data_IF_034926886074
#
_entry.id   IF_034926886074
#
_cell.length_a   1.000
_cell.length_b   1.000
_cell.length_c   1.000
_cell.angle_alpha   90.00
_cell.angle_beta   90.00
_cell.angle_gamma   90.00
#
_symmetry.space_group_name_H-M   'P 1'
#
loop_
_entity.id
_entity.type
_entity.pdbx_description
1 polymer ?
#
# COMPACT_ATOMS: atom_id res chain seq x y z
N UNK A 1 -6.80 24.90 19.04
CA UNK A 1 -6.74 26.40 19.36
C UNK A 1 -7.07 26.83 20.27
N UNK A 2 -6.72 28.08 20.97
CA UNK A 2 -6.76 28.89 22.10
C UNK A 2 -8.14 29.77 21.89
N UNK A 3 -9.10 29.34 23.21
CA UNK A 3 -10.32 29.63 23.43
C UNK A 3 -10.14 31.20 23.28
N UNK A 4 -10.86 32.35 22.10
CA UNK A 4 -10.55 33.85 22.79
C UNK A 4 -11.09 33.96 23.98
N UNK A 5 -11.15 35.32 24.10
CA UNK A 5 -11.61 36.29 25.39
C UNK A 5 -13.05 36.38 25.51
N UNK A 6 -14.12 36.36 26.75
CA UNK A 6 -15.43 36.65 25.69
C UNK A 6 -15.49 38.06 25.57
N UNK A 7 -16.55 38.42 24.52
CA UNK A 7 -16.45 39.79 23.86
C UNK A 7 -16.00 40.03 22.40
N UNK A 8 -14.23 39.30 22.21
CA UNK A 8 -13.76 38.77 21.02
C UNK A 8 -14.04 39.12 19.90
N UNK A 9 -15.27 38.65 19.78
CA UNK A 9 -16.47 38.46 18.12
C UNK A 9 -17.35 39.59 18.22
N UNK A 10 -17.45 40.44 19.02
CA UNK A 10 -18.31 41.32 19.07
C UNK A 10 -17.46 42.67 18.40
N UNK A 11 -16.08 42.33 18.15
CA UNK A 11 -15.23 43.42 17.17
C UNK A 11 -15.77 42.79 16.11
N UNK A 12 -16.33 43.83 14.64
CA UNK A 12 -16.28 43.43 13.28
C UNK A 12 -14.75 43.44 12.74
N UNK A 13 -13.96 43.71 12.93
CA UNK A 13 -12.16 43.58 13.00
C UNK A 13 -11.74 42.57 12.72
N UNK A 14 -11.84 41.23 14.14
CA UNK A 14 -12.05 40.34 14.05
C UNK A 14 -12.62 39.20 13.12
N UNK A 15 -13.90 39.71 13.12
CA UNK A 15 -14.97 38.66 12.68
C UNK A 15 -14.43 38.51 10.82
N UNK A 16 -13.97 39.34 10.42
CA UNK A 16 -13.46 40.12 9.17
C UNK A 16 -12.35 39.43 8.86
N UNK A 17 -10.64 39.78 9.76
CA UNK A 17 -10.39 38.84 9.76
C UNK A 17 -9.86 37.30 9.66
N UNK A 18 -10.87 36.55 10.64
CA UNK A 18 -11.09 35.70 10.31
C UNK A 18 -12.06 34.75 9.33
N UNK A 19 -12.38 35.94 8.72
CA UNK A 19 -13.29 35.26 7.75
C UNK A 19 -12.39 35.66 6.30
N UNK A 20 -12.02 36.62 6.01
CA UNK A 20 -10.98 36.64 4.79
C UNK A 20 -10.26 35.42 4.03
N UNK A 21 -9.34 34.67 5.24
CA UNK A 21 -8.63 33.87 4.23
C UNK A 21 -9.33 32.65 4.31
N UNK A 22 -10.86 32.41 4.90
CA UNK A 22 -11.84 31.32 4.40
C UNK A 22 -12.37 31.53 3.02
N UNK A 23 -13.07 32.78 2.86
CA UNK A 23 -13.30 33.30 1.80
C UNK A 23 -11.70 33.21 0.64
N UNK A 24 -11.00 33.82 0.70
CA UNK A 24 -9.93 33.58 -0.35
C UNK A 24 -9.80 31.98 -0.76
N UNK A 25 -9.66 31.06 0.46
CA UNK A 25 -8.92 29.62 -0.30
C UNK A 25 -10.67 29.06 -0.37
N UNK A 26 -11.62 29.24 -0.56
CA UNK A 26 -13.09 29.10 -1.21
C UNK A 26 -13.48 29.64 -2.57
N UNK A 27 -12.98 30.11 -2.58
CA UNK A 27 -12.84 31.84 -3.74
C UNK A 27 -14.68 32.36 -3.44
N UNK A 28 -15.45 31.90 -2.46
CA UNK A 28 -16.81 32.78 -2.35
C UNK A 28 -17.32 32.54 -0.48
N UNK A 29 -18.04 33.27 -0.71
CA UNK A 29 -18.31 33.10 0.98
C UNK A 29 -18.97 31.60 1.46
N UNK A 30 -18.35 31.22 2.45
CA UNK A 30 -18.19 30.31 3.41
C UNK A 30 -19.96 30.00 3.74
N UNK A 31 -20.27 28.64 3.88
CA UNK A 31 -21.11 28.46 4.60
C UNK A 31 -21.53 27.90 5.68
N UNK A 32 -22.27 27.67 6.83
CA UNK A 32 -22.10 27.41 8.20
C UNK A 32 -21.57 26.59 8.43
N UNK A 33 -21.34 25.02 7.42
CA UNK A 33 -21.10 23.78 7.82
C UNK A 33 -20.17 23.97 7.60
N UNK A 34 -19.42 24.61 6.27
CA UNK A 34 -17.86 25.15 6.06
C UNK A 34 -16.93 25.52 7.47
N UNK A 35 -17.62 26.43 7.94
CA UNK A 35 -16.83 27.22 9.00
C UNK A 35 -16.99 26.09 10.51
N UNK A 36 -17.92 25.13 10.85
CA UNK A 36 -17.65 24.23 11.74
C UNK A 36 -16.87 23.35 11.05
N UNK A 37 -16.53 22.47 10.06
CA UNK A 37 -15.78 21.97 9.45
C UNK A 37 -14.12 22.15 10.41
N UNK A 38 -13.82 23.25 10.10
CA UNK A 38 -12.85 24.74 10.23
C UNK A 38 -12.66 25.05 11.86
N UNK A 39 -13.69 24.47 12.26
CA UNK A 39 -13.67 24.51 14.27
C UNK A 39 -13.74 25.87 14.24
N UNK A 40 -14.46 26.65 13.41
CA UNK A 40 -14.52 28.11 13.70
C UNK A 40 -16.01 28.46 14.52
N UNK A 41 -16.31 27.75 15.49
CA UNK A 41 -17.62 27.31 16.57
C UNK A 41 -18.11 29.16 17.09
N UNK A 42 -16.80 29.48 17.49
CA UNK A 42 -16.70 30.91 18.12
C UNK A 42 -17.22 32.02 17.12
N UNK A 43 -16.58 32.83 16.32
CA UNK A 43 -16.54 33.18 15.25
C UNK A 43 -18.39 32.51 14.62
N UNK A 44 -18.99 31.65 14.47
CA UNK A 44 -20.26 31.39 14.42
C UNK A 44 -21.48 32.30 15.31
N UNK A 45 -20.87 31.90 16.40
CA UNK A 45 -21.66 32.26 17.38
C UNK A 45 -22.11 33.78 17.78
N UNK A 46 -20.43 34.48 17.34
CA UNK A 46 -20.44 36.16 17.27
C UNK A 46 -20.98 36.23 16.25
N UNK A 47 -21.03 36.06 15.02
CA UNK A 47 -21.54 36.91 13.80
C UNK A 47 -23.42 36.55 14.17
N UNK A 48 -23.72 35.46 14.68
CA UNK A 48 -25.39 35.06 15.15
C UNK A 48 -25.45 36.40 16.17
N UNK A 49 -24.57 36.92 16.65
CA UNK A 49 -25.14 37.38 18.38
C UNK A 49 -25.08 38.70 18.10
N UNK A 50 -23.98 39.04 17.58
CA UNK A 50 -23.46 40.62 17.13
C UNK A 50 -23.50 41.19 16.11
N UNK A 51 -23.69 40.53 15.07
CA UNK A 51 -23.21 41.03 13.36
C UNK A 51 -24.49 40.64 12.61
N UNK A 52 -25.75 40.35 13.43
CA UNK A 52 -27.08 40.20 12.38
C UNK A 52 -27.10 38.68 11.40
N UNK A 53 -26.08 38.26 11.62
CA UNK A 53 -26.11 36.59 10.99
C UNK A 53 -25.38 36.50 9.40
N UNK A 54 -25.01 35.72 9.12
CA UNK A 54 -24.47 35.54 7.27
C UNK A 54 -24.81 36.42 6.89
N UNK A 55 -26.30 36.13 6.48
CA UNK A 55 -26.51 37.79 5.58
C UNK A 55 -25.95 39.02 5.45
N UNK A 56 -25.88 39.45 6.48
CA UNK A 56 -25.40 40.72 7.00
C UNK A 56 -24.25 40.76 6.65
N UNK A 57 -23.24 40.06 7.22
CA UNK A 57 -21.76 39.67 7.36
C UNK A 57 -21.43 39.53 5.92
N UNK A 58 -22.14 38.61 5.08
CA UNK A 58 -21.51 38.39 3.67
C UNK A 58 -22.23 39.89 2.73
N UNK A 59 -22.76 40.74 2.99
CA UNK A 59 -23.09 41.90 2.48
C UNK A 59 -22.06 43.07 2.90
N UNK A 60 -21.59 43.19 4.30
CA UNK A 60 -20.50 43.68 4.66
C UNK A 60 -19.22 44.00 4.23
N UNK A 61 -19.22 42.59 4.30
CA UNK A 61 -17.68 41.63 2.80
C UNK A 61 -17.93 42.00 1.87
N UNK A 62 -18.88 43.03 1.02
CA UNK A 62 -18.83 43.25 -0.20
C UNK A 62 -18.97 41.70 -1.37
N UNK A 63 -19.33 40.64 -0.32
CA UNK A 63 -19.65 39.59 -1.03
C UNK A 63 -21.11 39.48 -1.81
N UNK A 64 -21.32 38.73 -2.99
CA UNK A 64 -22.29 38.80 -3.65
C UNK A 64 -22.84 37.37 -3.07
N UNK A 65 -24.51 37.84 -3.06
CA UNK A 65 -24.93 36.84 -2.62
C UNK A 65 -25.07 35.48 -3.55
N UNK A 66 -25.00 34.27 -2.98
CA UNK A 66 -24.93 32.58 -3.57
C UNK A 66 -26.62 32.77 -3.76
N UNK A 67 -27.60 32.96 -2.87
CA UNK A 67 -29.22 32.77 -3.77
C UNK A 67 -28.64 34.37 -4.40
N UNK A 68 -29.70 33.70 -5.38
CA UNK A 68 -29.86 34.49 -6.70
C UNK A 68 -31.21 35.10 -6.51
N UNK A 69 -31.54 36.40 -6.54
CA UNK A 69 -32.70 37.05 -6.29
C UNK A 69 -33.72 36.15 -6.85
N UNK A 70 -35.12 36.41 -6.33
CA UNK A 70 -36.11 36.09 -6.38
C UNK A 70 -36.71 35.83 -7.82
N UNK A 71 -36.90 35.04 -8.73
CA UNK A 71 -37.56 35.19 -10.40
C UNK A 71 -35.99 35.37 -10.87
N UNK A 72 -34.81 35.24 -10.64
CA UNK A 72 -33.22 35.50 -11.25
C UNK A 72 -33.74 34.47 -12.45
N UNK A 73 -34.16 33.31 -12.08
CA UNK A 73 -34.34 32.06 -13.38
C UNK A 73 -35.38 32.15 -14.17
N UNK A 74 -35.89 32.86 -13.55
CA UNK A 74 -37.13 33.20 -14.92
C UNK A 74 -37.13 33.84 -16.21
N UNK A 75 -36.01 34.50 -15.82
CA UNK A 75 -35.26 35.22 -17.27
C UNK A 75 -34.12 34.29 -18.13
N UNK A 76 -34.50 34.27 -19.48
CA UNK A 76 -34.05 33.29 -20.21
C UNK A 76 -32.64 33.57 -20.07
N UNK A 77 -32.23 34.32 -20.16
CA UNK A 77 -30.57 35.17 -20.70
C UNK A 77 -29.63 34.63 -19.33
N UNK A 78 -30.10 34.69 -18.15
CA UNK A 78 -29.97 34.21 -16.80
C UNK A 78 -29.49 32.22 -16.78
N UNK A 79 -30.56 31.78 -17.61
CA UNK A 79 -30.43 30.53 -17.18
C UNK A 79 -29.24 30.08 -18.30
N UNK A 80 -29.17 30.59 -19.66
CA UNK A 80 -28.15 30.54 -20.37
C UNK A 80 -26.54 30.90 -20.33
N UNK A 81 -26.87 32.09 -19.91
CA UNK A 81 -25.51 32.19 -19.18
C UNK A 81 -24.62 30.78 -18.35
N UNK A 82 -25.57 30.68 -17.15
CA UNK A 82 -25.06 29.62 -16.37
C UNK A 82 -25.34 28.33 -17.05
N UNK A 83 -25.76 27.71 -17.82
CA UNK A 83 -25.59 26.66 -18.73
C UNK A 83 -23.96 26.97 -19.80
N UNK A 84 -23.72 28.20 -19.61
CA UNK A 84 -22.39 28.19 -20.49
C UNK A 84 -21.33 27.83 -19.57
N UNK A 85 -20.93 28.64 -18.25
CA UNK A 85 -20.75 28.04 -17.41
C UNK A 85 -20.42 26.77 -17.27
N UNK A 86 -21.68 26.16 -16.95
CA UNK A 86 -21.80 24.71 -16.50
C UNK A 86 -20.88 24.16 -18.04
N UNK A 87 -21.05 23.88 -18.96
CA UNK A 87 -20.56 23.74 -19.83
C UNK A 87 -18.91 23.94 -20.26
N UNK A 88 -18.61 25.05 -19.60
CA UNK A 88 -17.14 25.61 -19.72
C UNK A 88 -16.86 24.50 -18.78
N UNK A 89 -17.11 23.97 -17.35
CA UNK A 89 -16.10 23.32 -16.83
C UNK A 89 -16.65 21.70 -16.99
N UNK A 90 -17.68 21.38 -17.69
CA UNK A 90 -17.84 19.74 -18.50
C UNK A 90 -17.27 19.55 -19.84
N UNK A 91 -17.20 20.28 -20.57
CA UNK A 91 -16.61 20.62 -21.98
C UNK A 91 -17.85 20.01 -22.57
N UNK A 92 -19.31 19.85 -21.86
CA UNK A 92 -20.78 19.68 -23.29
C UNK A 92 -21.63 20.12 -21.66
N UNK A 93 -23.08 20.33 -22.77
CA UNK A 93 -24.08 20.41 -21.73
C UNK A 93 -24.72 19.52 -20.67
N UNK A 94 -24.22 20.18 -19.20
CA UNK A 94 -25.10 19.22 -18.30
C UNK A 94 -26.06 18.97 -18.41
N UNK A 95 -26.34 17.16 -17.51
CA UNK A 95 -27.88 16.93 -17.68
C UNK A 95 -28.03 17.52 -16.00
N UNK A 96 -29.16 17.19 -15.72
CA UNK A 96 -30.06 17.55 -14.17
C UNK A 96 -28.66 17.33 -12.99
N UNK A 97 -28.23 15.41 -13.25
CA UNK A 97 -27.65 15.33 -12.27
C UNK A 97 -26.45 15.60 -12.37
N UNK A 98 -25.28 16.23 -13.40
CA UNK A 98 -24.23 16.67 -13.18
C UNK A 98 -24.60 18.31 -12.78
N UNK A 99 -25.48 18.94 -13.37
CA UNK A 99 -25.94 20.18 -12.62
C UNK A 99 -25.96 20.68 -11.09
N UNK A 100 -26.77 19.55 -10.35
CA UNK A 100 -26.88 19.18 -9.22
C UNK A 100 -25.56 18.57 -8.12
N UNK A 101 -24.59 17.53 -8.91
CA UNK A 101 -23.15 17.21 -8.44
C UNK A 101 -22.44 18.87 -8.88
N UNK A 102 -22.12 19.58 -9.15
CA UNK A 102 -21.51 20.88 -9.72
C UNK A 102 -22.31 22.30 -9.01
N UNK A 103 -23.24 21.89 -7.78
CA UNK A 103 -23.96 22.97 -6.83
C UNK A 103 -24.69 23.57 -7.84
N UNK A 104 -25.47 23.94 -9.21
CA UNK A 104 -26.24 24.07 -10.25
C UNK A 104 -27.35 23.98 -9.64
N UNK A 105 -27.93 23.25 -8.57
CA UNK A 105 -29.20 22.88 -7.82
C UNK A 105 -30.08 23.90 -8.06
N UNK A 106 -30.15 25.19 -7.90
CA UNK A 106 -31.15 26.15 -8.09
C UNK A 106 -31.46 26.62 -9.92
N UNK A 107 -30.50 26.43 -10.63
CA UNK A 107 -30.28 26.37 -12.02
C UNK A 107 -31.54 25.20 -12.66
N UNK A 108 -31.25 24.10 -12.33
CA UNK A 108 -31.68 23.06 -12.16
C UNK A 108 -33.59 23.11 -11.72
N UNK A 109 -33.68 23.63 -11.21
CA UNK A 109 -34.90 23.71 -10.33
C UNK A 109 -35.35 24.67 -11.17
N UNK A 110 -34.77 26.40 -11.84
CA UNK A 110 -35.50 26.94 -12.10
C UNK A 110 -35.90 26.91 -14.01
N UNK A 111 -34.80 25.77 -14.25
CA UNK A 111 -35.35 25.08 -15.86
C UNK A 111 -36.53 24.48 -15.92
N UNK A 112 -36.63 23.67 -14.46
CA UNK A 112 -37.06 22.92 -14.75
C UNK A 112 -38.40 23.15 -14.16
N UNK A 113 -39.02 24.54 -13.08
CA UNK A 113 -40.54 25.43 -12.98
C UNK A 113 -40.62 26.30 -14.19
N UNK A 114 -39.37 27.33 -15.05
CA UNK A 114 -39.74 28.58 -15.88
C UNK A 114 -39.57 27.70 -17.09
N UNK A 115 -38.64 26.73 -17.60
CA UNK A 115 -38.41 26.83 -19.21
C UNK A 115 -38.88 25.28 -19.36
N UNK A 116 -40.09 24.47 -19.43
CA UNK A 116 -40.21 23.39 -19.31
C UNK A 116 -39.07 21.99 -19.39
N UNK A 117 -38.40 22.54 -18.48
CA UNK A 117 -37.38 21.58 -18.16
C UNK A 117 -36.01 21.56 -19.46
N UNK A 118 -35.28 20.21 -18.80
CA UNK A 118 -33.75 20.30 -19.16
C UNK A 118 -34.21 20.24 -21.00
N UNK A 119 -35.05 19.73 -21.88
CA UNK A 119 -35.10 19.26 -22.89
C UNK A 119 -35.75 20.28 -24.32
N UNK A 120 -36.23 21.42 -23.61
CA UNK A 120 -37.00 22.49 -24.33
C UNK A 120 -35.81 23.02 -23.91
N UNK A 121 -35.03 23.31 -22.59
CA UNK A 121 -34.50 24.55 -22.95
C UNK A 121 -32.99 24.25 -24.14
N UNK A 122 -32.41 22.87 -24.13
CA UNK A 122 -32.02 22.18 -24.97
C UNK A 122 -32.46 22.27 -26.13
N UNK A 123 -33.44 22.29 -26.55
CA UNK A 123 -33.92 22.47 -27.95
C UNK A 123 -34.41 23.74 -28.33
N UNK A 124 -34.53 25.16 -27.45
CA UNK A 124 -34.01 26.46 -27.38
C UNK A 124 -32.63 27.28 -27.63
N UNK A 125 -31.67 26.04 -26.93
CA UNK A 125 -30.47 26.06 -27.74
C UNK A 125 -30.05 26.01 -28.72
N UNK A 126 -30.67 25.24 -29.80
CA UNK A 126 -30.42 24.79 -31.30
C UNK A 126 -29.46 23.28 -30.96
N UNK A 127 -29.14 22.79 -29.63
CA UNK A 127 -28.41 22.13 -29.22
C UNK A 127 -29.54 20.65 -29.22
N UNK A 128 -29.24 19.96 -30.66
CA UNK A 128 -29.27 18.64 -31.15
C UNK A 128 -29.36 17.79 -29.54
N UNK A 129 -30.28 17.51 -28.86
CA UNK A 129 -30.26 16.63 -27.98
C UNK A 129 -30.27 15.49 -28.32
N UNK A 130 -29.17 14.55 -28.70
CA UNK A 130 -28.86 13.64 -29.38
C UNK A 130 -29.60 12.02 -28.22
N UNK A 131 -31.40 12.80 -28.31
CA UNK A 131 -31.88 12.07 -28.01
C UNK A 131 -31.98 10.73 -29.40
N UNK A 132 -31.01 9.90 -29.04
CA UNK A 132 -30.97 8.77 -29.84
C UNK A 132 -32.62 8.63 -30.30
N UNK A 133 -32.74 8.33 -31.94
CA UNK A 133 -34.59 8.76 -31.89
C UNK A 133 -34.81 7.31 -31.81
N UNK A 134 -36.20 7.04 -31.20
CA UNK A 134 -36.49 6.18 -30.05
C UNK A 134 -36.80 4.68 -31.12
N UNK A 135 -36.35 5.01 -32.31
CA UNK A 135 -36.39 3.58 -33.29
C UNK A 135 -34.51 3.26 -33.31
N UNK A 136 -33.07 3.87 -33.22
CA UNK A 136 -32.15 3.78 -33.43
C UNK A 136 -31.29 2.62 -32.77
N UNK A 137 -32.00 2.56 -31.12
CA UNK A 137 -31.77 1.69 -30.24
C UNK A 137 -32.41 0.09 -30.28
N UNK A 138 -33.53 -0.29 -31.34
CA UNK A 138 -33.98 -0.51 -31.57
C UNK A 138 -33.07 -1.64 -32.73
N UNK A 139 -32.42 -0.69 -33.63
CA UNK A 139 -31.49 -1.51 -34.62
C UNK A 139 -30.23 -2.47 -33.53
N UNK A 140 -30.01 -3.14 -34.51
CA UNK A 140 -29.02 -3.89 -33.74
C UNK A 140 -27.15 -3.08 -33.75
N UNK A 141 -27.26 -2.97 -35.09
CA UNK A 141 -25.53 -2.21 -35.71
C UNK A 141 -25.85 -1.21 -34.94
N UNK A 142 -26.41 -0.15 -34.09
CA UNK A 142 -26.39 1.13 -33.50
C UNK A 142 -26.15 0.69 -32.38
N UNK A 143 -26.88 -0.39 -31.79
CA UNK A 143 -26.40 -1.09 -30.29
C UNK A 143 -24.85 -1.36 -30.15
N UNK A 144 -24.41 -2.34 -31.61
CA UNK A 144 -23.36 -3.22 -31.45
C UNK A 144 -22.28 -1.86 -31.36
N UNK A 145 -22.32 -0.94 -31.80
CA UNK A 145 -21.34 -0.33 -32.07
C UNK A 145 -21.08 0.52 -30.52
N UNK A 146 -22.18 1.01 -30.10
CA UNK A 146 -22.29 1.60 -28.71
C UNK A 146 -21.55 0.67 -27.91
N UNK A 147 -21.70 -0.44 -27.66
CA UNK A 147 -21.41 -1.89 -27.19
C UNK A 147 -19.58 -1.81 -26.96
N UNK A 148 -19.33 -1.91 -28.23
CA UNK A 148 -18.02 -2.48 -28.85
C UNK A 148 -17.22 -0.83 -28.20
N UNK A 149 -17.20 0.31 -28.25
CA UNK A 149 -17.34 1.54 -27.94
C UNK A 149 -16.88 1.72 -26.55
N UNK A 150 -17.71 1.42 -25.68
CA UNK A 150 -17.85 0.81 -24.11
C UNK A 150 -16.78 0.16 -23.50
N UNK A 151 -17.16 -1.49 -24.57
CA UNK A 151 -16.13 -2.32 -24.20
C UNK A 151 -14.55 -1.77 -24.17
N UNK A 152 -14.66 -1.46 -25.18
CA UNK A 152 -12.68 -0.38 -25.04
C UNK A 152 -12.72 -0.21 -24.27
N UNK A 153 -13.38 0.52 -23.82
CA UNK A 153 -13.12 1.62 -22.73
C UNK A 153 -12.70 1.04 -21.15
N UNK A 154 -13.67 -0.01 -21.20
CA UNK A 154 -13.97 -1.28 -20.02
C UNK A 154 -12.91 -2.19 -19.89
N UNK A 155 -12.88 -2.45 -20.73
CA UNK A 155 -11.67 -3.65 -20.91
C UNK A 155 -12.67 -4.84 -21.00
N UNK A 156 -13.42 -5.10 -20.33
CA UNK A 156 -14.65 -6.22 -20.71
C UNK A 156 -16.01 -5.43 -20.77
N UNK A 157 -17.29 -6.49 -21.10
CA UNK A 157 -18.50 -6.66 -21.78
C UNK A 157 -19.22 -5.76 -20.49
N UNK A 158 -20.07 -4.75 -21.17
CA UNK A 158 -20.65 -3.87 -19.92
C UNK A 158 -21.27 -4.47 -19.48
N UNK A 159 -21.83 -4.27 -17.78
CA UNK A 159 -22.92 -4.78 -17.30
C UNK A 159 -24.04 -3.52 -17.29
N UNK A 160 -25.66 -3.76 -16.98
CA UNK A 160 -26.51 -3.28 -16.78
C UNK A 160 -26.10 -2.36 -15.72
N UNK A 161 -25.40 -2.06 -14.77
CA UNK A 161 -25.01 -1.25 -13.58
C UNK A 161 -24.10 -0.04 -14.39
N UNK A 162 -23.06 -0.35 -14.85
CA UNK A 162 -22.10 0.10 -15.70
C UNK A 162 -22.59 0.62 -16.77
N UNK A 163 -23.79 0.75 -17.68
CA UNK A 163 -24.14 1.20 -18.45
C UNK A 163 -24.97 2.23 -18.16
N UNK A 164 -25.54 2.25 -16.82
CA UNK A 164 -26.12 2.98 -16.17
C UNK A 164 -25.17 4.39 -15.02
N UNK A 165 -24.59 4.00 -14.66
CA UNK A 165 -23.11 4.76 -14.20
C UNK A 165 -22.69 5.50 -15.03
N UNK A 166 -22.48 5.20 -16.40
CA UNK A 166 -22.20 6.14 -17.52
C UNK A 166 -23.06 6.65 -18.48
N UNK A 167 -24.48 6.99 -17.66
CA UNK A 167 -25.62 7.39 -18.43
C UNK A 167 -25.68 7.36 -19.11
N UNK A 168 -25.58 5.90 -19.85
CA UNK A 168 -26.22 4.61 -21.08
C UNK A 168 -27.30 4.32 -20.96
N UNK A 169 -28.30 4.58 -19.40
CA UNK A 169 -29.30 3.75 -19.54
C UNK A 169 -30.79 3.31 -20.64
N UNK A 170 -30.80 4.61 -21.49
CA UNK A 170 -31.25 4.27 -22.35
C UNK A 170 -31.29 2.80 -23.45
N UNK A 171 -29.36 2.82 -23.47
CA UNK A 171 -29.08 1.70 -24.34
C UNK A 171 -28.93 0.43 -23.37
N UNK A 172 -28.95 0.51 -22.22
CA UNK A 172 -29.43 -0.87 -21.17
C UNK A 172 -31.31 -0.76 -21.29
N UNK A 173 -31.87 -0.13 -21.14
CA UNK A 173 -32.68 -0.42 -21.72
C UNK A 173 -33.22 -0.81 -22.74
N UNK A 174 -32.87 -0.50 -24.03
CA UNK A 174 -33.45 -0.71 -24.86
C UNK A 174 -32.77 -2.60 -25.19
N UNK A 175 -31.67 -3.09 -24.46
CA UNK A 175 -30.72 -4.10 -24.38
C UNK A 175 -31.96 -4.97 -24.37
N UNK A 176 -32.79 -4.86 -22.99
CA UNK A 176 -33.67 -5.42 -22.17
C UNK A 176 -34.91 -5.31 -22.82
N UNK A 177 -35.70 -4.29 -24.05
CA UNK A 177 -36.78 -4.20 -24.41
C UNK A 177 -36.94 -4.85 -26.04
N UNK A 178 -35.53 -4.74 -27.00
CA UNK A 178 -35.56 -4.47 -28.74
C UNK A 178 -34.52 -5.92 -28.42
N UNK A 179 -33.80 -6.50 -27.96
CA UNK A 179 -32.64 -7.20 -27.94
C UNK A 179 -32.40 -8.09 -27.14
N UNK A 180 -33.50 -8.98 -26.23
CA UNK A 180 -34.07 -10.22 -25.92
C UNK A 180 -32.77 -10.10 -24.45
N UNK A 181 -32.37 -8.96 -24.13
CA UNK A 181 -32.08 -8.72 -22.69
C UNK A 181 -30.47 -8.88 -23.06
N UNK A 182 -29.40 -8.74 -21.79
CA UNK A 182 -28.02 -8.63 -21.86
C UNK A 182 -27.38 -10.19 -22.14
N UNK A 183 -27.82 -11.03 -21.99
CA UNK A 183 -27.12 -12.44 -22.12
C UNK A 183 -27.32 -12.95 -24.26
N UNK A 184 -28.63 -12.18 -24.48
CA UNK A 184 -28.88 -12.93 -25.65
C UNK A 184 -27.56 -11.50 -26.61
N UNK A 185 -27.73 -10.13 -26.33
CA UNK A 185 -26.90 -9.85 -27.04
C UNK A 185 -25.34 -9.77 -26.45
N UNK A 186 -24.72 -9.94 -25.30
CA UNK A 186 -23.32 -10.92 -25.17
C UNK A 186 -23.12 -12.18 -25.97
N UNK A 187 -24.10 -13.00 -26.37
CA UNK A 187 -23.91 -14.16 -27.09
C UNK A 187 -24.09 -13.70 -28.54
N UNK A 188 -24.37 -12.82 -29.24
CA UNK A 188 -24.55 -11.97 -30.28
C UNK A 188 -23.35 -11.66 -31.03
N UNK A 189 -22.17 -10.90 -29.46
CA UNK A 189 -21.10 -10.26 -29.99
C UNK A 189 -19.83 -11.48 -29.44
N UNK A 190 -20.24 -12.26 -29.45
CA UNK A 190 -19.15 -14.09 -29.29
C UNK A 190 -18.23 -13.84 -28.34
N UNK A 191 -18.74 -12.97 -27.03
CA UNK A 191 -18.53 -12.58 -25.61
C UNK A 191 -18.81 -13.75 -24.91
N UNK A 192 -18.24 -14.22 -24.06
CA UNK A 192 -18.36 -15.43 -23.02
C UNK A 192 -19.36 -15.21 -22.19
N UNK A 193 -20.67 -16.26 -21.58
CA UNK A 193 -21.74 -15.68 -20.94
C UNK A 193 -21.11 -15.12 -19.72
N UNK A 194 -21.77 -14.35 -18.95
CA UNK A 194 -21.05 -13.54 -17.56
C UNK A 194 -21.54 -14.57 -16.25
N UNK A 195 -22.52 -15.49 -16.36
CA UNK A 195 -23.00 -16.73 -16.24
C UNK A 195 -22.86 -17.30 -16.30
N UNK A 196 -22.50 -18.92 -16.04
CA UNK A 196 -22.16 -20.36 -16.62
C UNK A 196 -23.88 -20.59 -16.90
N UNK A 197 -24.54 -21.09 -18.06
CA UNK A 197 -25.63 -21.71 -18.26
C UNK A 197 -26.00 -22.66 -16.75
N UNK A 198 -27.51 -22.13 -16.35
CA UNK A 198 -28.10 -23.34 -15.35
C UNK A 198 -27.71 -24.69 -15.22
N UNK A 199 -27.07 -25.29 -14.56
CA UNK A 199 -26.63 -26.51 -14.30
C UNK A 199 -25.16 -26.83 -14.41
N UNK A 200 -24.56 -25.67 -15.19
CA UNK A 200 -23.08 -25.67 -15.84
C UNK A 200 -22.20 -26.42 -14.55
N UNK A 201 -22.59 -26.21 -13.52
CA UNK A 201 -21.58 -26.44 -12.36
C UNK A 201 -22.12 -27.30 -11.73
N UNK A 202 -22.94 -28.30 -12.04
CA UNK A 202 -23.60 -29.08 -11.28
C UNK A 202 -23.35 -30.75 -12.37
N UNK A 203 -22.30 -30.48 -13.32
CA UNK A 203 -21.73 -31.46 -14.05
C UNK A 203 -20.27 -31.54 -13.46
N UNK A 204 -19.62 -32.30 -13.04
CA UNK A 204 -18.20 -32.48 -12.29
C UNK A 204 -17.30 -32.13 -13.42
N UNK A 205 -17.26 -32.58 -14.72
CA UNK A 205 -16.05 -32.37 -15.34
C UNK A 205 -16.10 -30.44 -15.51
N UNK A 206 -16.85 -30.04 -15.72
CA UNK A 206 -16.77 -28.33 -15.89
C UNK A 206 -16.44 -27.74 -14.37
N UNK A 207 -16.50 -28.36 -13.20
CA UNK A 207 -16.03 -28.08 -11.90
C UNK A 207 -14.46 -28.56 -11.91
N UNK A 208 -14.29 -29.06 -12.58
CA UNK A 208 -12.72 -30.05 -12.79
C UNK A 208 -11.52 -29.16 -13.43
N UNK A 209 -12.44 -29.37 -14.39
CA UNK A 209 -11.51 -28.29 -15.59
C UNK A 209 -10.98 -26.85 -15.05
N UNK A 210 -12.12 -26.15 -14.60
CA UNK A 210 -11.95 -24.96 -14.01
C UNK A 210 -11.18 -24.89 -12.30
N UNK A 211 -11.21 -26.06 -11.88
CA UNK A 211 -10.44 -25.68 -10.58
C UNK A 211 -8.98 -26.36 -11.02
N UNK A 212 -8.55 -27.06 -11.67
CA UNK A 212 -7.07 -27.58 -12.85
C UNK A 212 -6.55 -26.33 -13.16
N UNK A 213 -7.00 -25.42 -13.86
CA UNK A 213 -6.76 -24.32 -14.23
C UNK A 213 -6.40 -22.85 -12.85
N UNK A 214 -7.19 -23.15 -12.05
CA UNK A 214 -6.89 -22.52 -10.88
C UNK A 214 -5.70 -23.25 -10.24
N UNK A 215 -5.79 -23.77 -10.30
CA UNK A 215 -4.68 -24.91 -9.04
C UNK A 215 -3.39 -24.64 -9.90
N UNK A 216 -3.11 -24.58 -11.15
CA UNK A 216 -2.18 -24.60 -11.92
C UNK A 216 -1.52 -22.86 -11.62
N UNK A 217 -2.61 -21.85 -11.66
CA UNK A 217 -2.32 -20.59 -12.02
C UNK A 217 -1.65 -19.95 -10.33
N UNK A 218 -2.46 -20.67 -9.14
CA UNK A 218 -2.10 -20.32 -7.98
C UNK A 218 -0.93 -20.90 -7.49
N UNK A 219 -0.84 -22.10 -7.81
CA UNK A 219 0.47 -23.17 -7.35
C UNK A 219 -0.10 -23.28 -6.09
N UNK A 220 -1.49 -23.75 -5.61
CA UNK A 220 -2.51 -24.13 -4.93
C UNK A 220 -3.99 -24.19 -5.13
N UNK A 221 -4.28 -25.69 -4.53
CA UNK A 221 -5.59 -25.52 -4.47
C UNK A 221 -6.82 -24.49 -4.13
N UNK A 222 -7.65 -23.82 -4.79
CA UNK A 222 -8.25 -22.49 -4.46
C UNK A 222 -9.07 -22.40 -3.14
N UNK A 223 -8.92 -21.08 -2.56
CA UNK A 223 -9.70 -20.79 -1.03
C UNK A 223 -11.06 -20.47 -1.67
N UNK A 224 -12.06 -19.88 -0.52
CA UNK A 224 -13.19 -19.54 -0.85
C UNK A 224 -12.70 -18.37 -1.08
N UNK A 225 -11.66 -17.09 -0.84
CA UNK A 225 -11.41 -15.81 -1.59
C UNK A 225 -11.21 -15.83 -2.82
N UNK A 226 -10.65 -17.00 -3.47
CA UNK A 226 -9.71 -17.02 -4.99
C UNK A 226 -11.23 -17.38 -6.08
N UNK A 227 -12.47 -18.15 -5.22
CA UNK A 227 -13.22 -18.03 -6.11
C UNK A 227 -14.58 -16.22 -6.12
N UNK A 228 -14.64 -15.73 -4.88
CA UNK A 228 -14.97 -14.47 -4.73
C UNK A 228 -14.29 -13.23 -5.89
N UNK A 229 -12.91 -13.35 -5.58
CA UNK A 229 -11.94 -12.68 -6.58
C UNK A 229 -12.13 -12.82 -7.75
N UNK A 230 -12.56 -14.23 -8.42
CA UNK A 230 -12.73 -14.33 -10.17
C UNK A 230 -14.32 -14.36 -10.35
N UNK A 231 -15.07 -13.86 -9.24
CA UNK A 231 -16.67 -13.98 -9.51
C UNK A 231 -17.35 -15.70 -9.41
N UNK A 232 -16.47 -16.45 -8.94
CA UNK A 232 -16.65 -18.08 -9.38
C UNK A 232 -17.78 -18.37 -8.11
N UNK A 233 -18.30 -17.82 -7.28
CA UNK A 233 -19.32 -17.34 -6.23
C UNK A 233 -20.20 -18.84 -6.67
N UNK A 234 -21.13 -19.25 -7.94
CA UNK A 234 -22.09 -19.96 -8.12
C UNK A 234 -21.19 -21.12 -8.46
N UNK A 235 -20.13 -21.26 -8.64
CA UNK A 235 -18.98 -22.64 -8.50
C UNK A 235 -19.00 -22.96 -7.21
N UNK A 236 -18.59 -22.43 -6.37
CA UNK A 236 -18.56 -22.20 -5.43
C UNK A 236 -19.51 -23.14 -4.68
N UNK A 237 -20.83 -22.00 -4.57
CA UNK A 237 -22.24 -22.44 -4.28
C UNK A 237 -22.74 -23.89 -4.63
N UNK A 238 -22.08 -24.38 -5.96
CA UNK A 238 -22.73 -25.61 -6.48
C UNK A 238 -21.81 -27.09 -5.97
N UNK A 239 -20.47 -26.59 -5.47
CA UNK A 239 -19.57 -27.69 -5.40
C UNK A 239 -19.71 -27.74 -3.57
N UNK A 240 -20.50 -26.55 -2.75
CA UNK A 240 -20.48 -27.11 -1.55
C UNK A 240 -22.20 -27.93 -1.34
N UNK A 241 -23.11 -27.67 -2.37
CA UNK A 241 -24.06 -28.09 -2.70
C UNK A 241 -23.94 -30.12 -3.22
N UNK A 242 -23.54 -30.25 -4.30
CA UNK A 242 -23.15 -31.82 -4.83
C UNK A 242 -22.19 -32.25 -4.75
N UNK A 243 -21.11 -31.65 -4.28
CA UNK A 243 -19.66 -32.21 -4.19
C UNK A 243 -18.83 -32.27 -3.15
N UNK A 244 -19.48 -31.92 -2.13
CA UNK A 244 -19.39 -31.88 -0.77
C UNK A 244 -18.09 -31.07 -0.38
N UNK A 245 -18.20 -29.60 -1.13
CA UNK A 245 -17.27 -28.16 -0.88
C UNK A 245 -16.21 -28.81 -1.21
N UNK A 246 -15.24 -28.02 -1.14
CA UNK A 246 -13.74 -27.72 -1.21
C UNK A 246 -13.10 -28.87 -1.19
N UNK A 247 -13.37 -29.46 0.32
CA UNK A 247 -12.81 -30.63 0.67
C UNK A 247 -13.09 -31.58 -0.18
N UNK A 248 -14.48 -32.06 -0.62
CA UNK A 248 -14.96 -33.21 -1.68
C UNK A 248 -14.48 -32.78 -3.04
N UNK A 249 -14.50 -31.40 -3.56
CA UNK A 249 -13.53 -31.66 -4.86
C UNK A 249 -12.75 -32.04 -4.93
N UNK A 250 -11.63 -31.34 -3.76
CA UNK A 250 -9.92 -31.90 -3.51
C UNK A 250 -9.63 -32.87 -3.56
N UNK A 251 -10.79 -34.17 -2.25
CA UNK A 251 -10.48 -35.50 -2.84
C UNK A 251 -10.86 -36.69 -3.94
N UNK A 252 -12.19 -35.57 -4.92
CA UNK A 252 -11.92 -36.12 -6.37
C UNK A 252 -10.66 -35.44 -7.79
N UNK A 253 -10.40 -34.36 -7.34
CA UNK A 253 -9.29 -34.24 -8.05
C UNK A 253 -7.83 -34.89 -7.42
N UNK A 254 -7.80 -35.86 -6.54
CA UNK A 254 -6.81 -36.60 -6.12
C UNK A 254 -6.18 -36.16 -5.05
N UNK A 255 -6.22 -34.25 -4.56
CA UNK A 255 -5.54 -33.70 -3.94
C UNK A 255 -5.72 -33.51 -2.42
N UNK A 256 -5.17 -34.64 -2.08
CA UNK A 256 -5.71 -35.07 -0.42
C UNK A 256 -5.09 -34.08 0.40
N UNK A 257 -5.21 -32.61 0.51
CA UNK A 257 -4.60 -31.42 1.24
C UNK A 257 -5.50 -31.11 1.88
N UNK A 258 -6.55 -31.55 2.87
CA UNK A 258 -7.82 -30.78 3.41
C UNK A 258 -7.66 -31.61 5.52
N UNK A 259 -7.47 -32.64 5.37
CA UNK A 259 -7.33 -33.11 6.55
C UNK A 259 -6.60 -34.55 6.62
N UNK A 260 -4.87 -34.17 6.52
CA UNK A 260 -4.18 -35.41 6.44
C UNK A 260 -4.82 -36.22 7.65
N UNK A 261 -4.63 -37.41 7.24
CA UNK A 261 -4.94 -38.70 8.62
C UNK A 261 -4.69 -38.33 9.40
N UNK A 262 -5.14 -38.30 10.98
CA UNK A 262 -4.49 -38.68 12.24
C UNK A 262 -3.55 -39.25 12.42
N UNK A 263 -2.34 -38.87 12.71
CA UNK A 263 -0.69 -39.88 12.81
C UNK A 263 -0.31 -39.22 11.32
N UNK A 264 -0.64 -38.99 9.89
CA UNK A 264 0.16 -39.01 8.81
C UNK A 264 1.46 -38.24 8.84
N UNK A 265 1.51 -37.05 10.35
CA UNK A 265 2.86 -36.42 10.08
C UNK A 265 3.88 -37.46 11.35
N UNK A 266 3.23 -38.27 11.68
CA UNK A 266 4.27 -38.78 13.14
C UNK A 266 5.12 -39.75 11.87
N UNK A 267 4.53 -40.21 10.88
CA UNK A 267 5.57 -40.98 9.55
C UNK A 267 6.69 -39.80 9.17
N UNK A 268 8.02 -40.35 9.45
CA UNK A 268 8.94 -39.30 8.91
C UNK A 268 9.11 -38.68 7.28
N UNK A 269 8.83 -39.79 6.34
CA UNK A 269 8.76 -39.79 5.03
C UNK A 269 8.24 -38.86 4.86
N UNK A 270 6.33 -39.01 5.02
CA UNK A 270 5.74 -38.03 4.71
C UNK A 270 5.94 -36.22 5.03
N UNK A 271 6.52 -35.84 5.84
CA UNK A 271 7.35 -34.73 6.94
C UNK A 271 8.35 -34.68 6.00
N UNK A 272 9.10 -35.35 5.52
CA UNK A 272 10.16 -35.33 4.68
C UNK A 272 10.16 -35.09 3.19
N UNK A 273 8.92 -35.28 2.33
CA UNK A 273 8.27 -35.33 1.19
C UNK A 273 7.80 -33.95 1.54
N UNK A 274 6.93 -33.42 2.04
CA UNK A 274 5.94 -31.99 2.42
C UNK A 274 7.09 -31.18 2.54
N UNK A 275 8.23 -31.31 3.62
CA UNK A 275 8.57 -30.36 3.81
C UNK A 275 10.03 -30.39 1.97
N UNK A 276 10.17 -30.93 1.67
CA UNK A 276 11.27 -31.27 -0.16
C UNK A 276 10.15 -30.22 -0.75
N UNK A 277 9.00 -29.91 -0.62
CA UNK A 277 8.08 -29.71 -1.94
C UNK A 277 8.32 -28.30 -1.25
N UNK A 278 8.30 -27.59 0.15
CA UNK A 278 8.03 -26.30 0.76
C UNK A 278 9.80 -25.56 -0.02
N UNK A 279 10.62 -26.36 0.51
CA UNK A 279 12.03 -26.21 0.33
C UNK A 279 12.28 -25.23 -0.92
N UNK A 280 11.79 -26.83 -2.20
CA UNK A 280 12.10 -26.02 -3.75
C UNK A 280 11.38 -24.93 -3.66
N UNK A 281 10.23 -24.60 -3.29
CA UNK A 281 9.79 -23.44 -3.77
C UNK A 281 10.24 -21.90 -2.97
N UNK A 282 11.06 -22.40 -1.77
CA UNK A 282 11.13 -21.23 -1.03
C UNK A 282 12.91 -20.68 -1.42
N UNK A 283 13.86 -21.72 -1.75
CA UNK A 283 14.97 -21.95 -1.82
C UNK A 283 15.62 -21.91 -1.04
N UNK A 284 15.61 -22.52 0.27
CA UNK A 284 16.10 -22.21 1.81
C UNK A 284 14.93 -23.14 2.33
N UNK A 285 15.92 -23.80 3.67
CA UNK A 285 14.58 -24.55 5.29
C UNK A 285 13.74 -23.34 5.37
N UNK A 286 12.45 -23.67 5.77
CA UNK A 286 11.28 -23.32 5.97
C UNK A 286 10.89 -23.08 7.13
N UNK A 287 11.06 -21.45 7.91
CA UNK A 287 11.07 -21.16 9.64
C UNK A 287 9.17 -21.44 9.82
N UNK A 288 9.34 -21.29 10.63
CA UNK A 288 7.77 -21.32 11.22
C UNK A 288 6.76 -20.61 10.58
N UNK A 289 7.41 -19.24 10.67
CA UNK A 289 6.20 -18.52 9.85
C UNK A 289 5.93 -18.76 8.58
N UNK A 290 7.13 -19.42 7.93
CA UNK A 290 6.87 -19.70 6.17
C UNK A 290 6.02 -21.10 6.27
N UNK A 291 5.70 -21.97 6.85
CA UNK A 291 5.02 -22.86 7.03
C UNK A 291 3.02 -22.10 7.65
N UNK A 292 3.24 -21.73 8.27
CA UNK A 292 2.32 -20.97 8.94
C UNK A 292 1.36 -20.00 8.02
N UNK A 293 1.86 -19.57 7.11
CA UNK A 293 1.29 -18.36 5.93
C UNK A 293 0.61 -19.39 4.95
N UNK A 294 1.81 -20.53 4.23
CA UNK A 294 1.42 -21.32 3.45
C UNK A 294 0.41 -22.40 4.08
N UNK A 295 -0.06 -22.20 4.92
CA UNK A 295 -1.15 -23.37 5.58
C UNK A 295 -1.06 -24.75 6.41
N UNK A 296 0.30 -24.80 6.16
CA UNK A 296 1.16 -26.17 6.99
C UNK A 296 1.10 -26.06 8.86
N UNK A 297 -0.21 -25.57 8.74
CA UNK A 297 -0.16 -25.30 10.41
C UNK A 297 -0.05 -26.60 11.13
N UNK A 298 -0.46 -27.68 10.39
CA UNK A 298 -0.56 -29.29 10.98
C UNK A 298 0.55 -29.66 11.05
N UNK A 299 1.80 -29.54 10.01
CA UNK A 299 2.65 -30.08 9.51
C UNK A 299 3.62 -29.19 10.70
N UNK A 300 3.36 -28.56 11.18
CA UNK A 300 4.18 -27.29 11.89
C UNK A 300 4.03 -28.31 13.53
N UNK A 301 3.04 -28.08 13.66
CA UNK A 301 2.50 -28.77 15.13
C UNK A 301 2.73 -30.28 15.69
N UNK A 302 2.68 -30.92 14.55
CA UNK A 302 3.28 -32.12 14.52
C UNK A 302 4.88 -32.02 14.33
N UNK A 303 5.55 -31.73 13.33
CA UNK A 303 6.88 -31.69 13.69
C UNK A 303 7.78 -30.90 15.10
N UNK A 304 6.53 -30.15 15.93
CA UNK A 304 7.42 -29.28 16.84
C UNK A 304 7.36 -30.59 18.07
N UNK A 305 6.15 -31.18 18.09
CA UNK A 305 5.76 -32.63 19.22
C UNK A 305 6.43 -34.15 19.23
N UNK A 306 6.52 -34.46 17.68
CA UNK A 306 6.94 -35.72 17.63
C UNK A 306 8.43 -36.02 16.52
N UNK A 307 8.84 -34.45 16.10
CA UNK A 307 10.30 -34.93 15.32
C UNK A 307 11.00 -33.70 15.97
N UNK A 308 10.99 -33.29 17.36
CA UNK A 308 11.96 -32.17 17.81
C UNK A 308 12.55 -31.28 17.48
N UNK A 309 11.39 -30.44 16.85
CA UNK A 309 11.30 -29.09 16.26
C UNK A 309 12.15 -29.09 14.94
N UNK A 310 11.40 -27.84 14.48
CA UNK A 310 11.80 -27.31 13.03
C UNK A 310 13.58 -27.71 12.65
N UNK A 311 13.90 -27.41 14.55
CA UNK A 311 16.02 -27.09 13.86
C UNK A 311 16.44 -29.06 13.83
N UNK A 312 15.95 -30.01 14.80
CA UNK A 312 16.01 -31.03 14.45
C UNK A 312 15.96 -32.18 13.30
N UNK A 313 14.51 -31.38 12.69
CA UNK A 313 14.37 -31.64 11.18
C UNK A 313 15.18 -30.79 10.24
N UNK A 314 15.29 -29.86 10.10
CA UNK A 314 16.48 -29.13 9.49
C UNK A 314 17.43 -30.14 9.40
N UNK A 315 18.31 -30.42 11.05
CA UNK A 315 19.53 -30.91 11.46
C UNK A 315 19.55 -32.36 10.15
N UNK A 316 18.52 -33.00 10.44
CA UNK A 316 18.40 -34.76 10.04
C UNK A 316 18.19 -34.19 8.45
N UNK A 317 17.67 -33.45 7.63
CA UNK A 317 17.43 -32.86 6.08
C UNK A 317 18.78 -32.35 5.90
N UNK A 318 19.69 -32.49 6.60
CA UNK A 318 21.46 -32.02 6.05
C UNK A 318 21.32 -30.41 5.92
N UNK A 319 20.48 -30.11 6.51
CA UNK A 319 20.17 -28.54 6.67
C UNK A 319 20.96 -27.53 7.59
N UNK A 320 22.06 -26.82 7.53
CA UNK A 320 22.16 -26.01 8.37
C UNK A 320 21.41 -25.20 9.27
N UNK A 321 21.07 -24.89 10.87
CA UNK A 321 19.97 -24.18 11.28
C UNK A 321 20.78 -23.08 11.71
N UNK A 322 20.76 -21.82 10.39
CA UNK A 322 20.79 -20.45 10.67
C UNK A 322 20.71 -19.86 11.99
N UNK A 323 19.98 -20.19 13.00
CA UNK A 323 19.43 -19.53 14.58
C UNK A 323 20.23 -20.66 15.94
N UNK A 324 21.20 -20.41 16.09
CA UNK A 324 21.69 -21.05 17.28
C UNK A 324 20.65 -21.17 18.33
N UNK A 325 21.31 -22.08 19.46
CA UNK A 325 20.21 -22.48 20.40
C UNK A 325 20.01 -21.69 21.31
N UNK A 326 19.29 -20.93 22.29
CA UNK A 326 19.32 -20.19 23.44
C UNK A 326 20.13 -20.73 24.30
N UNK A 327 20.85 -19.70 24.81
CA UNK A 327 22.31 -19.89 25.92
C UNK A 327 23.86 -20.21 25.06
N UNK A 328 23.37 -20.24 23.92
CA UNK A 328 24.93 -20.91 22.75
C UNK A 328 25.56 -19.99 23.04
N UNK A 329 25.16 -18.68 22.93
CA UNK A 329 26.23 -17.27 23.01
C UNK A 329 26.77 -16.68 24.39
N UNK A 330 26.01 -17.55 25.38
CA UNK A 330 26.52 -17.66 26.96
C UNK A 330 27.46 -18.01 27.03
N UNK A 331 27.83 -19.68 26.43
CA UNK A 331 29.24 -20.29 26.30
C UNK A 331 30.31 -19.45 25.87
N UNK A 332 31.33 -19.18 26.33
CA UNK A 332 32.80 -18.98 25.80
C UNK A 332 33.25 -19.33 24.81
N UNK A 333 32.90 -20.66 24.60
CA UNK A 333 34.12 -21.14 23.45
C UNK A 333 33.10 -21.06 22.32
N UNK A 334 32.07 -20.94 22.29
CA UNK A 334 31.10 -20.39 20.87
C UNK A 334 31.39 -19.56 20.56
N UNK A 335 31.72 -18.21 20.98
CA UNK A 335 31.67 -17.08 20.89
C UNK A 335 33.35 -16.85 20.49
N UNK A 336 34.18 -17.80 20.93
CA UNK A 336 35.53 -17.62 20.33
C UNK A 336 35.94 -18.27 19.58
N UNK A 337 35.09 -19.31 19.47
CA UNK A 337 35.18 -20.29 17.90
C UNK A 337 34.85 -19.46 16.94
N UNK A 338 33.62 -19.05 16.89
CA UNK A 338 32.90 -17.93 15.65
C UNK A 338 33.82 -16.83 15.39
N UNK A 339 34.54 -16.33 16.74
CA UNK A 339 35.18 -14.93 16.37
C UNK A 339 36.68 -15.61 15.31
N UNK A 340 37.67 -16.63 16.30
CA UNK A 340 38.66 -17.30 15.46
C UNK A 340 38.46 -17.76 14.08
N UNK A 341 37.10 -17.97 13.67
CA UNK A 341 36.91 -18.42 12.26
C UNK A 341 36.96 -17.44 11.17
N UNK A 342 36.11 -15.85 11.57
CA UNK A 342 36.40 -14.47 11.41
C UNK A 342 37.75 -13.99 11.45
N UNK A 343 38.74 -14.55 12.04
CA UNK A 343 39.80 -14.02 12.03
C UNK A 343 40.99 -14.79 11.20
N UNK A 344 40.59 -16.02 10.73
CA UNK A 344 41.75 -17.09 10.04
C UNK A 344 40.60 -16.41 8.56
N UNK A 345 39.35 -15.87 8.22
CA UNK A 345 38.97 -15.54 7.14
C UNK A 345 39.79 -13.92 6.68
N UNK A 346 39.56 -13.21 7.84
CA UNK A 346 40.10 -11.85 7.78
C UNK A 346 41.35 -11.99 7.11
N UNK A 347 42.20 -12.48 8.11
CA UNK A 347 43.50 -12.19 8.41
C UNK A 347 44.05 -11.30 9.35
N UNK A 348 42.93 -10.47 10.34
CA UNK A 348 42.87 -9.27 11.29
C UNK A 348 41.98 -9.87 12.59
N UNK A 349 42.16 -9.22 13.45
CA UNK A 349 41.13 -8.92 14.51
C UNK A 349 39.63 -8.87 13.97
N UNK A 350 38.23 -9.15 14.00
CA UNK A 350 37.19 -8.69 13.29
C UNK A 350 37.09 -7.66 14.38
N UNK A 351 36.05 -6.08 13.38
CA UNK A 351 35.21 -5.47 13.91
C UNK A 351 34.22 -5.76 14.22
N UNK A 352 33.74 -4.84 14.72
CA UNK A 352 31.62 -5.14 14.66
C UNK A 352 31.02 -5.16 13.55
N UNK A 353 31.68 -3.88 12.40
CA UNK A 353 31.43 -3.92 10.99
C UNK A 353 31.78 -5.28 10.31
N UNK A 354 32.92 -5.51 10.61
CA UNK A 354 32.78 -7.21 9.85
C UNK A 354 31.89 -8.43 10.52
N UNK A 355 31.05 -8.43 11.27
CA UNK A 355 30.41 -9.17 12.13
C UNK A 355 28.92 -8.41 11.30
N UNK A 356 28.69 -7.11 10.98
CA UNK A 356 27.38 -7.16 10.60
C UNK A 356 27.56 -7.49 8.96
N UNK A 357 28.76 -7.26 8.05
CA UNK A 357 28.96 -7.33 7.07
C UNK A 357 28.66 -9.18 6.55
N UNK A 358 28.99 -9.73 7.29
CA UNK A 358 28.88 -11.36 7.49
C UNK A 358 27.29 -11.32 8.29
N UNK A 359 26.39 -10.57 8.44
CA UNK A 359 25.16 -11.41 9.15
C UNK A 359 25.31 -11.89 10.37
N UNK A 360 26.33 -11.56 10.92
CA UNK A 360 26.54 -12.45 12.22
C UNK A 360 26.20 -11.41 13.42
N UNK A 361 25.39 -9.99 13.20
CA UNK A 361 25.03 -9.58 14.40
C UNK A 361 24.56 -10.23 15.82
N UNK A 362 24.00 -11.50 15.37
CA UNK A 362 23.76 -12.07 16.64
C UNK A 362 25.16 -12.24 17.75
N UNK A 363 26.52 -12.42 17.52
CA UNK A 363 27.62 -12.60 17.93
C UNK A 363 28.26 -10.89 18.53
N UNK A 364 27.81 -10.26 17.49
CA UNK A 364 27.88 -8.70 18.36
C UNK A 364 27.30 -8.25 19.74
N UNK A 365 26.04 -9.04 19.44
CA UNK A 365 25.00 -8.87 20.81
C UNK A 365 25.47 -9.67 22.19
N UNK A 366 25.69 -10.74 21.88
CA UNK A 366 26.09 -11.56 22.58
C UNK A 366 27.64 -11.24 23.51
N UNK A 367 28.56 -10.69 22.56
CA UNK A 367 29.57 -9.87 23.14
C UNK A 367 29.85 -8.69 24.23
N UNK A 368 28.61 -7.93 23.58
CA UNK A 368 28.15 -7.00 24.61
C UNK A 368 27.74 -7.49 26.27
N UNK A 369 26.30 -8.42 25.66
CA UNK A 369 25.80 -8.57 26.73
C UNK A 369 26.12 -9.79 27.84
N UNK A 370 26.88 -10.48 27.47
CA UNK A 370 27.51 -11.53 28.26
C UNK A 370 28.86 -11.83 28.63
N UNK A 371 29.69 -10.77 27.50
CA UNK A 371 31.16 -11.60 27.83
C UNK A 371 31.91 -9.61 27.81
N UNK A 372 31.36 -8.79 28.59
CA UNK A 372 31.57 -7.92 28.90
C UNK A 372 32.34 -6.58 27.67
N UNK A 373 31.80 -7.10 26.84
CA UNK A 373 31.81 -5.89 25.36
C UNK A 373 33.54 -6.43 24.88
N UNK A 374 33.37 -5.29 23.48
CA UNK A 374 34.81 -6.12 22.65
C UNK A 374 35.99 -5.92 23.17
N UNK A 375 36.54 -5.04 24.08
CA UNK A 375 37.84 -4.86 24.79
C UNK A 375 37.92 -6.04 25.80
N UNK A 376 37.32 -6.50 26.30
CA UNK A 376 37.15 -7.46 27.34
C UNK A 376 37.51 -8.98 26.41
N UNK A 377 36.69 -9.26 24.91
CA UNK A 377 36.46 -10.03 24.74
C UNK A 377 37.91 -10.09 23.72
N UNK A 378 38.67 -9.18 23.12
CA UNK A 378 39.90 -8.65 22.58
C UNK A 378 41.22 -9.30 23.43
N UNK A 379 40.93 -9.05 24.69
CA UNK A 379 41.71 -9.04 25.52
C UNK A 379 42.16 -10.58 26.48
N UNK A 380 40.54 -11.74 26.50
CA UNK A 380 40.55 -13.02 26.06
C UNK A 380 41.42 -13.70 25.02
N UNK A 381 41.05 -13.15 23.85
CA UNK A 381 41.91 -13.90 22.88
C UNK A 381 43.04 -13.50 22.57
N UNK A 382 43.76 -12.75 23.48
CA UNK A 382 45.01 -12.07 23.55
C UNK A 382 45.14 -11.22 22.23
N UNK A 383 44.28 -10.49 21.65
CA UNK A 383 44.15 -9.40 20.41
C UNK A 383 44.59 -8.10 20.80
N UNK A 384 44.74 -7.96 22.60
CA UNK A 384 44.87 -6.63 22.63
C UNK A 384 46.49 -6.44 22.57
N UNK A 385 47.31 -7.77 22.42
CA UNK A 385 48.59 -7.36 22.78
C UNK A 385 49.33 -7.30 21.02
N UNK A 386 48.56 -7.97 19.61
CA UNK A 386 48.88 -7.76 18.77
C UNK A 386 48.55 -6.66 18.01
N UNK A 387 47.84 -5.49 18.92
CA UNK A 387 47.68 -4.10 17.78
C UNK A 387 49.06 -3.40 18.84
N UNK A 388 49.32 -3.43 19.90
CA UNK A 388 50.27 -2.74 20.21
C UNK A 388 52.11 -3.31 19.95
N UNK A 389 51.96 -4.21 19.58
CA UNK A 389 53.06 -4.56 18.72
C UNK A 389 53.20 -4.33 17.31
N UNK A 390 52.16 -4.89 16.85
CA UNK A 390 52.44 -3.71 15.31
C UNK A 390 52.13 -2.50 15.12
N UNK A 391 50.88 -1.88 16.23
CA UNK A 391 51.44 -0.01 16.16
C UNK A 391 52.94 0.47 16.50
N UNK A 392 54.00 -0.07 17.80
CA UNK A 392 54.94 -0.11 17.91
C UNK A 392 56.26 -0.80 16.89
N UNK A 393 55.90 -1.40 16.28
CA UNK A 393 56.64 -1.88 15.18
C UNK A 393 56.62 -0.61 13.82
N UNK A 394 55.49 -0.34 13.63
CA UNK A 394 54.85 0.74 12.65
C UNK A 394 55.54 1.81 13.33
N UNK A 395 55.51 2.44 14.68
CA UNK A 395 55.87 3.86 15.16
C UNK A 395 57.37 3.65 15.47
N UNK A 396 58.43 2.50 15.56
CA UNK A 396 59.32 2.47 14.80
C UNK A 396 59.80 2.07 13.97
N UNK A 397 59.25 1.64 12.99
CA UNK A 397 59.59 1.82 11.50
C UNK A 397 59.45 3.00 10.95
N UNK A 398 58.78 4.07 11.35
CA UNK A 398 57.95 5.54 10.82
C UNK A 398 59.31 6.36 11.44
N UNK A 399 59.65 6.01 12.62
CA UNK A 399 60.48 6.64 13.51
C UNK A 399 61.95 6.24 12.97
N UNK A 400 62.64 5.38 12.78
CA UNK A 400 63.48 4.70 11.96
C UNK A 400 64.08 5.19 10.13
N UNK A 401 62.94 5.25 9.69
CA UNK A 401 62.65 5.79 8.37
C UNK A 401 63.04 7.48 7.96
N UNK A 402 62.17 8.17 9.20
CA UNK A 402 62.20 9.21 9.34
C UNK A 402 64.09 10.35 9.79
N UNK A 403 64.36 9.78 10.79
CA UNK A 403 65.69 9.50 11.37
C UNK A 403 66.64 9.60 10.18
N UNK A 404 66.76 8.35 9.60
CA UNK A 404 67.34 8.08 8.45
C UNK A 404 67.50 9.45 7.16
N UNK A 405 66.16 10.15 6.69
CA UNK A 405 65.84 10.89 5.79
C UNK A 405 66.02 12.41 5.87
N UNK A 406 66.75 12.35 7.72
CA UNK A 406 66.82 13.87 7.91
C UNK A 406 67.68 14.71 6.89
N UNK A 407 66.71 15.68 6.47
CA UNK A 407 66.47 16.89 5.38
C UNK A 407 65.61 17.70 5.94
N UNK A 408 66.25 18.58 6.94
CA UNK A 408 65.93 19.71 7.77
C UNK A 408 64.37 20.31 6.82
N UNK A 409 62.97 19.34 7.49
CA UNK A 409 61.76 19.67 7.59
C UNK A 409 61.13 19.46 9.17
N UNK A 410 60.77 20.57 8.98
CA UNK A 410 59.88 21.16 10.94
C UNK A 410 59.60 20.17 11.55
N UNK A 411 59.70 20.10 12.88
CA UNK A 411 58.59 18.98 13.66
C UNK A 411 56.95 18.77 13.40
N UNK A 412 56.75 19.84 12.59
CA UNK A 412 55.12 20.45 12.57
C UNK A 412 55.01 19.98 11.26
N UNK A 413 55.99 19.42 9.89
CA UNK A 413 55.58 19.11 9.03
C UNK A 413 55.83 17.33 8.70
N UNK A 414 56.20 16.87 9.87
CA UNK A 414 56.40 15.20 10.18
C UNK A 414 55.00 15.56 10.29
N UNK A 415 54.32 15.83 12.06
CA UNK A 415 53.27 16.26 12.31
C UNK A 415 52.15 15.83 11.46
N UNK A 416 51.83 16.84 10.47
CA UNK A 416 51.22 16.70 9.51
C UNK A 416 50.90 15.32 8.66
N UNK A 417 52.57 15.21 8.31
CA UNK A 417 52.27 13.57 7.09
C UNK A 417 51.80 12.59 8.10
N UNK A 418 51.95 12.66 9.20
CA UNK A 418 51.84 11.51 10.07
C UNK A 418 50.20 11.47 10.51
N UNK A 419 49.84 12.56 10.45
CA UNK A 419 48.18 12.69 10.53
C UNK A 419 47.69 12.65 9.10
N UNK A 420 48.06 12.59 8.20
CA UNK A 420 48.10 12.50 7.11
C UNK A 420 47.46 10.95 6.56
N UNK A 421 48.62 9.94 6.74
CA UNK A 421 48.58 8.35 6.83
C UNK A 421 48.25 7.77 7.94
N UNK A 422 47.69 8.24 8.94
CA UNK A 422 47.52 7.14 10.23
C UNK A 422 45.75 7.32 10.89
N UNK A 423 45.21 7.07 10.35
CA UNK A 423 43.83 6.70 10.77
C UNK A 423 43.06 7.13 12.23
N UNK A 424 44.47 6.85 12.98
CA UNK A 424 43.77 6.42 15.02
C UNK A 424 44.44 7.05 15.28
N UNK A 425 44.29 8.87 15.36
CA UNK A 425 44.63 10.14 15.81
C UNK A 425 44.96 10.15 17.02
N UNK A 426 43.63 10.04 17.84
CA UNK A 426 43.31 10.31 19.16
C UNK A 426 44.28 9.65 20.09
N UNK A 427 44.68 8.27 19.78
CA UNK A 427 45.85 7.69 20.90
C UNK A 427 46.81 7.64 20.72
N UNK A 428 47.59 8.62 19.83
CA UNK A 428 48.84 8.85 19.36
C UNK A 428 49.59 10.00 20.18
N UNK A 429 48.44 11.47 19.80
CA UNK A 429 49.50 12.23 20.65
C UNK A 429 49.31 12.24 22.26
N UNK A 430 48.19 11.61 22.60
CA UNK A 430 47.89 11.37 24.15
C UNK A 430 49.59 10.56 24.79
N UNK A 431 49.73 9.37 23.95
CA UNK A 431 50.65 8.89 24.32
C UNK A 431 52.53 9.90 24.07
N UNK A 432 52.36 10.45 22.68
CA UNK A 432 53.44 11.30 22.86
C UNK A 432 54.01 12.32 23.96
N UNK A 433 52.45 12.62 24.42
CA UNK A 433 52.83 14.09 25.92
C UNK A 433 52.33 15.09 25.04
N UNK A 434 52.03 15.41 23.93
CA UNK A 434 51.63 16.36 23.19
C UNK A 434 50.03 17.11 23.40
N UNK A 435 50.27 18.42 23.91
CA UNK A 435 48.74 19.04 24.28
C UNK A 435 47.57 18.36 23.39
N UNK A 436 46.65 18.48 23.97
CA UNK A 436 45.70 18.57 22.74
C UNK A 436 45.17 19.95 22.27
N UNK A 437 44.93 19.82 21.19
CA UNK A 437 44.74 20.76 20.33
C UNK A 437 43.77 21.80 20.87
N UNK A 438 43.98 23.09 21.18
CA UNK A 438 42.74 24.43 20.89
C UNK A 438 42.17 23.91 20.00
N UNK A 439 40.46 23.61 21.12
CA UNK A 439 39.15 24.09 20.45
C UNK A 439 39.03 24.93 19.26
N UNK A 440 39.58 25.10 18.07
CA UNK A 440 38.80 25.68 17.00
C UNK A 440 37.64 26.32 16.65
N UNK A 441 37.49 27.58 17.17
CA UNK A 441 35.87 28.19 17.00
C UNK A 441 35.58 28.84 15.51
#
# INVERSE_FOLDING_TARGET
MSRKPPGYWDDWKNVEEALRPVITDLGRFPTMPELRTRELNGLIRGINRSHGGMPLVRHRLGCKSAKRPDGYYRDWENVRRELEEAKKKLGHYPSTKEMNGLGFTSLADGIRRYHGGIAAVWKRLGTRVKRSPNGSLADWKSVQQLLEETRTKLGHFPTSQELHDLGMSSTAAAICQHHGGFTVVRNRMGEKPSRSPKGTWQEWENVEQTLKTMTQELGRFPRREDFLDRNLTSMQRSMEKNFGGIPGCRRRMGDSTGRVPNGHYQNWENVQRDLQGIIQKLGRFPTSGDLKDQGFSGLRSTIERTHGGLRAVAHKMGYEVTKKPDGYWKEWANVEQELRRLFEKLGRPPTKEDLDSEKRGSVSIAIHKYHGGWDAVRRRLGWSAATRDVLNCYADSIAATYMAESRSESFEDFLTTLERECPYERDLRVRLGLPPEPDST
#
